data_IF_159861079214
#
_entry.id   IF_159861079214
#
_cell.length_a   1.000
_cell.length_b   1.000
_cell.length_c   1.000
_cell.angle_alpha   90.00
_cell.angle_beta   90.00
_cell.angle_gamma   90.00
#
_symmetry.space_group_name_H-M   'P 1'
#
loop_
_entity.id
_entity.type
_entity.pdbx_description
1 polymer ?
#
# COMPACT_ATOMS: atom_id res chain seq x y z
N UNK A 1 25.24 -34.20 -58.64
CA UNK A 1 25.79 -33.06 -56.89
C UNK A 1 24.79 -33.22 -56.30
N UNK A 2 24.42 -34.29 -56.24
CA UNK A 2 22.95 -34.52 -55.34
C UNK A 2 22.67 -35.56 -54.15
N UNK A 3 23.63 -36.12 -53.52
CA UNK A 3 23.34 -36.89 -52.62
C UNK A 3 24.16 -36.22 -51.07
N UNK A 4 25.66 -35.98 -51.27
CA UNK A 4 26.15 -35.51 -50.39
C UNK A 4 26.37 -34.13 -49.66
N UNK A 5 25.38 -33.24 -50.79
CA UNK A 5 25.20 -31.95 -50.65
C UNK A 5 24.19 -32.09 -49.65
N UNK A 6 23.01 -32.81 -49.74
CA UNK A 6 21.62 -33.36 -48.87
C UNK A 6 21.60 -33.53 -47.42
N UNK A 7 22.94 -34.61 -47.40
CA UNK A 7 23.25 -35.23 -46.12
C UNK A 7 23.63 -33.96 -45.32
N UNK A 8 24.77 -33.03 -45.57
CA UNK A 8 25.17 -32.54 -45.32
C UNK A 8 24.52 -31.01 -44.53
N UNK A 9 23.38 -30.94 -45.49
CA UNK A 9 22.10 -29.51 -45.09
C UNK A 9 21.59 -30.21 -43.96
N UNK A 10 20.94 -31.82 -43.97
CA UNK A 10 20.56 -32.12 -42.86
C UNK A 10 21.27 -32.49 -41.79
N UNK A 11 22.23 -32.58 -41.54
CA UNK A 11 23.40 -32.47 -40.55
C UNK A 11 23.11 -30.79 -39.70
N UNK A 12 23.36 -29.80 -41.20
CA UNK A 12 23.63 -28.85 -40.79
C UNK A 12 22.18 -28.42 -40.22
N UNK A 13 20.97 -28.67 -40.21
CA UNK A 13 19.63 -28.56 -39.61
C UNK A 13 19.56 -29.07 -38.28
N UNK A 14 19.70 -30.35 -38.12
CA UNK A 14 19.63 -31.05 -36.80
C UNK A 14 20.87 -30.30 -35.95
N UNK A 15 22.39 -30.03 -36.66
CA UNK A 15 22.88 -29.09 -35.50
C UNK A 15 22.06 -27.88 -35.41
N UNK A 16 21.37 -26.97 -36.14
CA UNK A 16 21.19 -25.72 -35.62
C UNK A 16 19.63 -26.19 -34.84
N UNK A 17 18.94 -27.02 -35.28
CA UNK A 17 18.10 -27.47 -34.11
C UNK A 17 18.25 -27.97 -32.75
N UNK A 18 19.20 -28.49 -32.83
CA UNK A 18 20.25 -28.89 -31.06
C UNK A 18 20.74 -28.15 -30.87
N UNK A 19 21.25 -26.79 -31.15
CA UNK A 19 21.64 -26.01 -30.89
C UNK A 19 20.50 -24.91 -30.05
N UNK A 20 19.60 -24.70 -31.07
CA UNK A 20 18.09 -23.79 -30.63
C UNK A 20 17.68 -24.52 -29.10
N UNK A 21 17.37 -25.86 -29.31
CA UNK A 21 16.58 -26.78 -28.51
C UNK A 21 18.25 -26.99 -26.74
N UNK A 22 19.55 -26.46 -27.20
CA UNK A 22 20.19 -26.46 -25.88
C UNK A 22 20.61 -25.28 -25.25
N UNK A 23 20.31 -24.30 -26.30
CA UNK A 23 20.98 -22.82 -25.61
C UNK A 23 19.90 -21.90 -26.04
N UNK A 24 18.79 -21.99 -26.40
CA UNK A 24 17.41 -21.36 -26.64
C UNK A 24 16.55 -20.36 -25.27
N UNK A 25 17.05 -20.91 -24.29
CA UNK A 25 16.59 -20.50 -22.92
C UNK A 25 17.54 -19.45 -22.60
N UNK A 26 18.86 -19.21 -22.61
CA UNK A 26 19.83 -18.21 -22.17
C UNK A 26 19.90 -17.18 -22.86
N UNK A 27 19.73 -17.11 -24.37
CA UNK A 27 19.58 -15.89 -25.01
C UNK A 27 18.46 -15.05 -24.66
N UNK A 28 17.13 -15.50 -24.77
CA UNK A 28 16.57 -14.31 -24.28
C UNK A 28 16.55 -13.89 -22.76
N UNK A 29 17.00 -13.76 -21.66
CA UNK A 29 17.04 -13.40 -20.33
C UNK A 29 17.96 -11.71 -20.16
N UNK A 30 17.37 -10.84 -20.53
CA UNK A 30 17.42 -9.86 -20.29
C UNK A 30 19.05 -9.38 -19.37
N UNK A 31 19.08 -9.71 -18.77
CA UNK A 31 19.74 -9.64 -17.44
C UNK A 31 20.08 -10.73 -16.63
N UNK A 32 21.11 -10.80 -15.22
CA UNK A 32 20.86 -11.99 -14.21
C UNK A 32 19.43 -11.60 -13.12
N UNK A 33 19.36 -12.65 -13.20
CA UNK A 33 17.80 -12.57 -11.81
C UNK A 33 18.77 -11.89 -10.59
N UNK A 34 17.93 -11.50 -9.73
CA UNK A 34 18.41 -11.18 -8.41
C UNK A 34 18.81 -11.84 -7.12
N UNK A 35 19.97 -11.59 -6.28
CA UNK A 35 20.69 -12.64 -5.40
C UNK A 35 19.88 -13.41 -4.94
N UNK A 36 18.40 -13.13 -4.28
CA UNK A 36 17.50 -13.96 -4.10
C UNK A 36 17.02 -14.72 -4.66
N UNK A 37 17.05 -14.78 -6.13
CA UNK A 37 16.43 -15.92 -7.05
C UNK A 37 17.60 -16.55 -7.85
N UNK A 38 19.25 -16.57 -7.62
CA UNK A 38 20.32 -16.64 -8.13
C UNK A 38 20.22 -18.56 -7.98
N UNK A 39 19.48 -18.90 -7.10
CA UNK A 39 19.10 -20.53 -6.87
C UNK A 39 18.19 -20.97 -8.05
N UNK A 40 17.70 -20.18 -8.94
CA UNK A 40 16.96 -20.61 -9.96
C UNK A 40 16.86 -20.18 -10.93
N UNK A 41 17.78 -19.12 -11.37
CA UNK A 41 18.09 -18.16 -12.39
C UNK A 41 18.29 -19.73 -13.98
N UNK A 42 18.46 -20.39 -13.80
CA UNK A 42 18.59 -21.55 -15.11
C UNK A 42 17.25 -22.55 -15.38
N UNK A 43 16.00 -22.22 -14.37
CA UNK A 43 14.95 -22.68 -14.45
C UNK A 43 13.60 -21.00 -15.04
N UNK A 44 13.91 -20.87 -15.92
CA UNK A 44 12.73 -20.03 -17.14
C UNK A 44 11.44 -20.31 -16.27
N UNK A 45 11.16 -21.39 -16.46
CA UNK A 45 9.20 -21.81 -16.62
C UNK A 45 8.78 -21.62 -15.21
N UNK A 46 9.61 -21.68 -14.06
CA UNK A 46 9.55 -21.47 -12.96
C UNK A 46 8.78 -20.23 -12.97
N UNK A 47 8.70 -18.91 -13.17
CA UNK A 47 8.63 -17.84 -13.51
C UNK A 47 7.69 -17.60 -14.57
N UNK A 48 8.24 -18.24 -15.88
CA UNK A 48 7.34 -18.35 -16.95
C UNK A 48 6.94 -19.30 -17.90
N UNK A 49 6.08 -19.44 -17.12
CA UNK A 49 5.20 -20.92 -17.36
C UNK A 49 4.40 -21.00 -18.91
N UNK A 50 5.22 -21.33 -19.70
CA UNK A 50 4.71 -21.77 -21.19
C UNK A 50 5.00 -20.41 -21.90
N UNK A 51 6.16 -19.16 -21.35
CA UNK A 51 6.48 -17.84 -21.69
C UNK A 51 5.83 -17.08 -21.89
N UNK A 52 4.37 -17.28 -21.35
CA UNK A 52 3.45 -16.34 -21.48
C UNK A 52 2.99 -15.30 -20.34
N UNK A 53 4.36 -14.70 -20.38
CA UNK A 53 4.93 -13.74 -19.32
C UNK A 53 5.01 -14.37 -17.54
N UNK A 54 4.84 -13.24 -16.60
CA UNK A 54 5.37 -13.19 -15.44
C UNK A 54 3.84 -13.30 -14.68
N UNK A 55 3.17 -14.65 -14.37
CA UNK A 55 1.90 -14.64 -13.59
C UNK A 55 2.26 -14.08 -12.18
N UNK A 56 1.56 -13.63 -11.04
CA UNK A 56 1.58 -13.68 -9.41
C UNK A 56 1.58 -14.83 -9.08
N UNK A 57 1.01 -16.21 -9.62
CA UNK A 57 0.94 -17.05 -9.42
C UNK A 57 2.16 -18.73 -9.31
N UNK A 58 3.24 -18.18 -10.30
CA UNK A 58 4.65 -18.48 -10.30
C UNK A 58 5.29 -17.92 -8.69
N UNK A 59 5.35 -16.63 -8.39
CA UNK A 59 5.72 -15.51 -7.13
C UNK A 59 5.08 -16.15 -5.69
N UNK A 60 3.61 -16.56 -5.96
CA UNK A 60 3.03 -17.25 -4.77
C UNK A 60 3.14 -18.65 -4.40
N UNK A 61 4.03 -19.28 -5.41
CA UNK A 61 4.38 -20.72 -5.70
C UNK A 61 5.35 -21.51 -4.25
N UNK A 62 6.19 -19.78 -4.23
CA UNK A 62 7.21 -19.95 -2.89
C UNK A 62 7.04 -19.00 -1.67
N UNK A 63 5.60 -18.51 -1.71
CA UNK A 63 5.05 -17.43 -0.81
C UNK A 63 5.86 -17.97 0.94
N UNK A 64 5.95 -19.45 0.96
CA UNK A 64 6.03 -19.85 2.49
C UNK A 64 7.32 -19.49 2.83
N UNK A 65 8.46 -20.18 1.72
CA UNK A 65 10.05 -19.57 1.77
C UNK A 65 10.25 -18.35 1.80
N UNK A 66 9.50 -16.93 1.33
CA UNK A 66 9.59 -15.78 1.53
C UNK A 66 9.33 -15.06 2.82
N UNK A 67 8.83 -16.31 3.81
CA UNK A 67 8.10 -15.25 4.48
C UNK A 67 6.30 -14.17 3.95
N UNK A 68 5.64 -14.73 3.06
CA UNK A 68 5.05 -13.69 2.57
C UNK A 68 3.43 -14.08 2.65
N UNK A 69 3.26 -13.11 3.55
CA UNK A 69 1.61 -12.43 4.08
C UNK A 69 0.99 -11.51 3.38
N UNK A 70 0.34 -11.82 2.35
CA UNK A 70 -0.73 -11.28 1.59
C UNK A 70 -1.47 -9.95 2.41
N UNK A 71 -2.14 -11.37 3.02
CA UNK A 71 -3.03 -10.57 4.59
C UNK A 71 -2.57 -9.06 5.04
N UNK A 72 -1.52 -8.88 4.91
CA UNK A 72 -1.14 -8.02 5.85
C UNK A 72 0.13 -6.86 4.90
N UNK A 73 0.10 -5.55 5.41
CA UNK A 73 0.69 -4.34 5.34
C UNK A 73 0.83 -4.00 3.76
N UNK A 74 1.92 -3.33 3.14
CA UNK A 74 1.72 -3.31 1.70
C UNK A 74 1.22 -4.13 1.01
N UNK A 75 0.98 -5.77 1.03
CA UNK A 75 0.73 -6.63 0.23
C UNK A 75 -1.34 -6.68 0.55
N UNK A 76 -1.75 -6.18 0.92
CA UNK A 76 -3.06 -5.88 2.08
C UNK A 76 -3.89 -4.64 1.35
N UNK A 77 -3.48 -3.88 1.50
CA UNK A 77 -3.67 -2.07 1.40
C UNK A 77 -3.22 -1.30 0.08
N UNK A 78 -2.12 -2.04 0.00
CA UNK A 78 -1.41 -1.08 -1.76
C UNK A 78 -2.77 -1.54 -2.73
N UNK A 79 -3.05 -0.62 -3.73
CA UNK A 79 -4.13 -1.29 -5.02
C UNK A 79 -3.54 -1.55 -6.18
N UNK A 80 -2.42 -1.95 -6.36
CA UNK A 80 -2.05 -3.00 -7.21
C UNK A 80 -1.84 -4.08 -7.25
N UNK A 81 -2.05 -4.95 -8.00
CA UNK A 81 -2.17 -6.30 -8.07
C UNK A 81 -1.56 -7.13 -8.53
N UNK A 82 -0.52 -6.71 -9.37
CA UNK A 82 0.37 -7.68 -9.87
C UNK A 82 1.58 -7.29 -9.15
N UNK A 83 2.85 -8.51 -9.05
CA UNK A 83 3.53 -8.64 -7.97
C UNK A 83 4.97 -7.64 -9.10
N UNK A 84 4.93 -7.86 -10.43
CA UNK A 84 5.59 -7.36 -11.36
C UNK A 84 5.98 -6.06 -11.15
N UNK A 85 4.79 -5.11 -10.94
CA UNK A 85 4.97 -4.13 -10.74
C UNK A 85 5.36 -2.95 -9.46
N UNK A 86 5.89 -3.97 -8.38
CA UNK A 86 6.59 -3.58 -7.52
C UNK A 86 8.33 -4.84 -7.40
N UNK A 87 8.00 -5.74 -7.65
CA UNK A 87 9.47 -6.24 -7.81
C UNK A 87 9.35 -7.17 -8.93
N UNK A 88 11.04 -6.28 -9.51
CA UNK A 88 11.12 -6.25 -10.75
C UNK A 88 12.86 -7.69 -10.67
N UNK A 89 12.68 -7.93 -11.39
CA UNK A 89 13.73 -8.76 -11.76
C UNK A 89 14.23 -8.65 -12.97
N UNK A 90 15.69 -9.24 -13.29
CA UNK A 90 16.46 -8.94 -14.43
C UNK A 90 16.71 -7.61 -14.46
N UNK A 91 17.22 -6.72 -13.63
CA UNK A 91 17.46 -5.80 -13.58
C UNK A 91 19.26 -5.79 -13.02
N UNK A 92 19.43 -6.43 -11.80
CA UNK A 92 20.85 -6.72 -11.52
C UNK A 92 20.88 -7.75 -10.70
N UNK A 93 21.90 -7.99 -10.23
CA UNK A 93 22.12 -9.51 -9.37
C UNK A 93 21.90 -8.32 -7.69
N UNK A 94 22.34 -7.40 -7.46
CA UNK A 94 22.25 -6.65 -6.27
C UNK A 94 20.76 -5.85 -6.10
N UNK A 95 19.71 -5.60 -7.17
CA UNK A 95 18.50 -4.49 -7.07
C UNK A 95 18.00 -5.53 -6.45
N UNK A 96 17.26 -4.35 -5.14
CA UNK A 96 16.54 -4.26 -4.81
C UNK A 96 15.66 -4.24 -5.06
N UNK A 97 15.21 -5.85 -5.38
CA UNK A 97 13.46 -6.48 -5.91
C UNK A 97 12.09 -5.60 -4.75
N UNK A 98 12.89 -5.19 -3.54
CA UNK A 98 11.21 -5.23 -2.86
C UNK A 98 11.24 -3.46 -2.27
N UNK A 99 12.01 -2.44 -2.58
CA UNK A 99 12.29 -1.69 -2.10
C UNK A 99 12.39 0.00 -2.89
N UNK A 100 13.10 -0.38 -3.54
CA UNK A 100 13.50 0.61 -4.83
C UNK A 100 12.22 1.45 -5.53
N UNK A 101 11.00 0.83 -5.44
CA UNK A 101 9.59 1.46 -5.96
C UNK A 101 8.83 2.19 -4.84
N UNK A 102 9.91 1.80 -3.73
CA UNK A 102 9.07 2.95 -2.39
C UNK A 102 9.69 4.18 -2.40
N UNK A 103 9.20 5.20 -2.91
CA UNK A 103 9.52 6.52 -2.99
C UNK A 103 9.20 7.64 -1.74
N UNK A 104 10.04 7.53 -0.73
CA UNK A 104 9.32 8.05 0.42
C UNK A 104 8.68 9.79 0.08
N UNK A 105 9.10 10.23 -0.73
CA UNK A 105 8.31 11.69 -1.10
C UNK A 105 6.65 11.31 -2.06
N UNK A 106 6.69 10.29 -2.58
CA UNK A 106 5.07 9.71 -3.20
C UNK A 106 4.87 8.96 -2.34
N UNK A 107 5.33 8.01 -0.63
CA UNK A 107 4.82 7.06 0.07
C UNK A 107 3.36 7.09 0.69
N UNK A 108 2.10 6.42 0.30
CA UNK A 108 0.89 6.53 0.59
C UNK A 108 0.83 5.40 2.15
N UNK A 109 1.50 5.98 3.32
CA UNK A 109 0.50 5.42 4.36
C UNK A 109 -0.18 4.61 4.86
N UNK A 110 -1.56 4.82 3.88
CA UNK A 110 -2.28 4.17 3.20
C UNK A 110 -2.78 2.93 2.90
N UNK A 111 -1.56 2.45 2.63
CA UNK A 111 -0.99 1.32 1.76
C UNK A 111 -0.10 0.69 3.19
N UNK A 112 0.07 0.61 4.05
CA UNK A 112 0.33 -0.23 5.21
C UNK A 112 -0.86 -0.42 5.97
N UNK A 113 -1.82 0.00 5.72
CA UNK A 113 -3.00 0.12 6.72
C UNK A 113 -2.64 1.14 8.24
N UNK A 114 -2.18 1.85 8.15
CA UNK A 114 -2.16 2.93 9.22
C UNK A 114 -2.28 4.31 7.88
N UNK A 115 -3.09 4.42 7.95
CA UNK A 115 -3.79 6.27 7.57
C UNK A 115 -3.07 6.80 8.61
N UNK A 116 -2.09 8.04 8.06
CA UNK A 116 -2.09 9.04 8.94
C UNK A 116 -3.06 10.28 8.93
N UNK A 117 -3.91 10.44 9.88
CA UNK A 117 -4.18 11.50 10.41
C UNK A 117 -4.02 12.92 9.92
N UNK A 118 -5.08 14.07 9.46
CA UNK A 118 -4.33 15.34 9.59
C UNK A 118 -3.40 15.67 9.70
N UNK A 119 -3.53 15.82 11.09
CA UNK A 119 -2.28 16.32 12.01
C UNK A 119 -1.00 15.56 11.91
N UNK A 120 -0.77 14.59 11.27
CA UNK A 120 -0.01 13.67 11.36
C UNK A 120 0.99 13.47 9.90
N UNK A 121 0.05 14.21 9.22
CA UNK A 121 0.28 13.57 7.53
C UNK A 121 1.53 14.94 6.98
N UNK A 122 1.27 15.47 7.90
CA UNK A 122 2.69 16.63 7.41
C UNK A 122 3.97 16.47 8.27
N UNK A 123 3.98 15.11 9.23
CA UNK A 123 5.22 15.02 10.14
C UNK A 123 6.87 14.67 9.31
N UNK A 124 7.26 14.99 9.37
CA UNK A 124 8.75 14.40 9.06
C UNK A 124 9.00 13.16 9.05
N UNK A 125 9.41 11.76 8.14
CA UNK A 125 9.30 10.65 8.20
C UNK A 125 10.19 10.60 9.64
N UNK A 126 11.05 11.00 9.64
CA UNK A 126 12.32 10.75 10.94
C UNK A 126 11.45 10.66 12.39
N UNK A 127 10.30 11.71 12.04
CA UNK A 127 9.44 11.73 13.84
C UNK A 127 8.81 10.49 14.08
N UNK A 128 8.77 9.64 12.74
CA UNK A 128 7.96 8.01 13.35
C UNK A 128 9.06 6.90 12.65
N UNK A 129 9.96 7.08 11.83
CA UNK A 129 11.09 6.24 11.62
C UNK A 129 12.71 6.87 11.27
N UNK A 130 13.45 6.45 12.98
CA UNK A 130 15.00 7.02 13.12
C UNK A 130 15.63 6.47 11.96
N UNK A 131 16.57 7.32 11.68
CA UNK A 131 17.42 6.97 10.85
C UNK A 131 18.38 6.16 11.24
N UNK A 132 18.78 5.68 9.72
CA UNK A 132 20.09 4.13 9.88
C UNK A 132 18.95 2.80 10.32
N UNK A 133 17.85 2.70 9.68
CA UNK A 133 16.97 1.52 10.23
C UNK A 133 16.16 1.22 9.21
N UNK A 134 15.88 0.19 9.01
CA UNK A 134 14.59 0.53 7.93
C UNK A 134 13.66 0.77 8.53
N UNK A 135 12.61 1.81 7.93
CA UNK A 135 11.34 2.20 7.60
C UNK A 135 10.18 1.04 8.03
N UNK A 136 10.24 0.25 9.09
CA UNK A 136 9.62 -0.85 9.51
C UNK A 136 7.55 -0.35 9.69
N UNK A 137 7.33 -1.11 10.39
CA UNK A 137 5.53 -1.04 10.69
C UNK A 137 6.19 -0.58 12.21
N UNK A 138 5.73 1.10 12.35
CA UNK A 138 5.77 1.41 13.50
C UNK A 138 4.50 1.02 14.35
N UNK A 139 4.53 0.77 15.71
CA UNK A 139 3.38 0.39 16.48
C UNK A 139 2.63 1.85 16.40
N UNK A 140 1.35 1.17 16.09
CA UNK A 140 0.49 2.50 15.64
C UNK A 140 -0.26 2.97 17.39
N UNK A 141 0.40 2.73 18.49
CA UNK A 141 -0.28 2.63 19.28
C UNK A 141 0.54 4.48 20.34
N UNK A 142 -0.39 5.27 20.31
CA UNK A 142 -0.53 6.66 20.55
C UNK A 142 0.54 7.04 21.40
N UNK A 143 1.07 6.11 22.55
CA UNK A 143 2.27 6.00 23.28
C UNK A 143 3.32 5.87 22.96
N UNK A 144 3.28 5.58 22.19
CA UNK A 144 5.19 5.18 21.65
C UNK A 144 5.70 6.37 20.65
N UNK A 145 4.78 7.39 20.51
CA UNK A 145 5.52 9.23 20.17
C UNK A 145 4.63 9.84 21.09
N UNK A 146 3.51 9.62 21.68
CA UNK A 146 3.37 10.27 23.06
C UNK A 146 3.61 9.99 24.09
N UNK A 147 4.54 10.35 24.76
CA UNK A 147 4.93 9.67 26.07
C UNK A 147 3.68 10.56 27.16
N UNK A 148 3.30 9.52 27.86
CA UNK A 148 2.43 9.62 28.92
C UNK A 148 0.71 10.22 27.93
N UNK A 149 0.91 9.53 27.12
CA UNK A 149 -0.68 9.62 26.40
C UNK A 149 -1.82 8.91 27.24
N UNK A 150 -2.76 9.67 28.11
CA UNK A 150 -3.69 9.27 28.34
C UNK A 150 -5.11 9.43 28.07
N UNK A 151 -5.88 8.67 27.18
CA UNK A 151 -7.19 8.76 26.63
C UNK A 151 -8.07 9.72 27.65
N UNK A 152 -7.86 10.93 27.53
CA UNK A 152 -8.43 11.70 28.63
C UNK A 152 -9.37 12.90 27.60
N UNK A 153 -9.97 13.90 28.44
CA UNK A 153 -10.64 14.97 27.94
C UNK A 153 -9.34 15.61 26.75
N UNK A 154 -10.36 15.73 25.34
CA UNK A 154 -9.84 16.34 24.15
C UNK A 154 -10.13 17.23 24.02
N UNK A 155 -8.79 18.19 23.81
CA UNK A 155 -9.27 19.90 23.21
C UNK A 155 -9.71 19.61 21.74
N UNK A 156 -11.14 20.11 21.77
CA UNK A 156 -11.91 19.64 20.45
C UNK A 156 -11.09 20.42 19.49
N UNK A 157 -10.90 21.77 19.85
CA UNK A 157 -9.98 22.73 19.23
C UNK A 157 -8.55 22.34 18.49
N UNK A 158 -7.98 21.22 18.84
CA UNK A 158 -6.93 20.27 18.33
C UNK A 158 -7.43 19.49 17.76
N UNK A 159 -8.46 18.75 17.76
CA UNK A 159 -8.62 17.56 17.16
C UNK A 159 -9.13 17.69 15.90
N UNK A 160 -9.33 18.88 15.50
CA UNK A 160 -10.06 19.32 14.36
C UNK A 160 -11.53 19.24 14.61
N UNK A 161 -12.42 18.97 15.35
CA UNK A 161 -13.61 18.74 15.73
C UNK A 161 -14.47 19.62 16.83
N UNK A 162 -14.43 20.92 16.59
CA UNK A 162 -14.49 21.71 17.53
C UNK A 162 -15.80 22.08 18.04
N UNK A 163 -16.55 21.81 19.30
CA UNK A 163 -17.33 21.76 20.07
C UNK A 163 -17.94 23.29 19.61
N UNK A 164 -19.50 23.27 19.17
CA UNK A 164 -20.17 24.97 19.69
C UNK A 164 -20.55 25.40 20.74
N UNK A 165 -20.91 26.66 21.75
CA UNK A 165 -21.40 26.65 22.84
C UNK A 165 -22.28 25.89 23.57
N UNK A 166 -23.24 25.13 21.99
CA UNK A 166 -24.48 24.26 23.25
C UNK A 166 -24.20 23.11 23.45
N UNK A 167 -23.03 22.69 22.39
CA UNK A 167 -22.26 21.46 22.72
C UNK A 167 -21.21 21.05 23.57
N UNK A 168 -20.47 22.22 23.57
CA UNK A 168 -19.53 22.24 24.54
C UNK A 168 -19.63 21.71 26.41
N UNK A 169 -20.82 22.01 26.71
CA UNK A 169 -21.29 21.58 27.96
C UNK A 169 -22.18 20.17 27.94
N UNK A 170 -21.80 19.27 27.20
CA UNK A 170 -22.02 17.85 27.13
C UNK A 170 -20.98 17.33 27.56
N UNK A 171 -21.70 16.24 28.30
CA UNK A 171 -20.46 15.05 28.92
C UNK A 171 -19.60 14.47 27.84
N UNK A 172 -18.38 13.68 28.13
CA UNK A 172 -17.39 13.01 26.82
C UNK A 172 -18.81 11.84 26.15
N UNK A 173 -19.00 10.99 27.14
CA UNK A 173 -19.67 10.20 26.46
C UNK A 173 -21.69 10.27 26.18
N UNK A 174 -21.58 11.45 26.15
CA UNK A 174 -22.94 12.01 25.59
C UNK A 174 -22.78 11.90 24.26
N UNK A 175 -21.23 12.05 23.88
CA UNK A 175 -21.62 12.58 22.47
C UNK A 175 -20.50 11.13 21.83
N UNK A 176 -19.30 10.78 22.84
CA UNK A 176 -18.58 9.39 21.79
C UNK A 176 -19.54 8.44 22.53
N UNK A 177 -20.38 7.94 22.00
CA UNK A 177 -21.60 6.59 22.60
C UNK A 177 -20.36 4.99 22.33
N UNK A 178 -19.58 5.44 21.21
CA UNK A 178 -19.06 4.03 20.61
C UNK A 178 -17.37 3.93 21.24
N UNK A 179 -17.20 5.09 21.76
CA UNK A 179 -16.12 5.18 22.42
C UNK A 179 -15.10 6.35 21.54
N UNK A 180 -13.62 6.62 22.10
CA UNK A 180 -12.95 7.52 20.96
C UNK A 180 -12.17 6.87 19.64
N UNK A 181 -11.44 7.93 19.07
CA UNK A 181 -10.49 7.13 17.82
C UNK A 181 -11.13 7.55 16.30
N UNK A 182 -10.26 7.29 15.44
CA UNK A 182 -11.25 7.33 13.87
C UNK A 182 -12.19 5.92 13.75
N UNK A 183 -13.12 6.76 12.82
CA UNK A 183 -14.25 5.98 12.84
C UNK A 183 -15.25 6.23 13.37
N UNK A 184 -14.84 6.72 14.64
CA UNK A 184 -15.84 6.60 16.16
C UNK A 184 -16.68 7.96 16.68
N UNK A 185 -16.55 9.05 15.58
CA UNK A 185 -16.89 10.26 15.47
C UNK A 185 -18.91 10.48 15.97
N UNK A 186 -19.20 11.62 16.06
CA UNK A 186 -20.60 11.53 16.28
C UNK A 186 -21.17 11.54 15.46
N UNK A 187 -22.07 11.32 15.35
CA UNK A 187 -23.27 11.62 13.33
C UNK A 187 -24.25 12.48 14.75
N UNK A 188 -24.50 13.57 13.63
CA UNK A 188 -25.93 14.43 14.58
C UNK A 188 -26.76 13.84 13.95
N UNK A 189 -27.02 13.27 12.91
CA UNK A 189 -28.10 12.15 13.10
C UNK A 189 -28.59 11.37 14.56
N UNK A 190 -27.94 11.01 15.36
CA UNK A 190 -28.22 9.81 16.07
C UNK A 190 -28.49 10.67 17.30
N UNK A 191 -28.54 11.77 17.32
CA UNK A 191 -29.03 12.75 18.55
C UNK A 191 -30.73 13.92 17.98
N UNK A 192 -30.12 14.03 16.56
CA UNK A 192 -31.03 15.29 16.38
C UNK A 192 -32.08 14.12 15.05
N UNK A 193 -33.01 13.22 15.46
CA UNK A 193 -33.12 12.29 13.95
C UNK A 193 -34.64 13.52 13.02
N UNK A 194 -33.71 13.25 11.56
CA UNK A 194 -34.71 13.96 10.88
C UNK A 194 -34.48 15.58 10.68
N UNK A 195 -33.50 16.07 11.42
CA UNK A 195 -32.84 17.53 11.35
C UNK A 195 -32.11 17.53 9.95
N UNK A 196 -32.63 18.18 9.33
CA UNK A 196 -31.26 18.59 8.26
C UNK A 196 -30.28 19.87 8.98
N UNK A 197 -29.02 19.52 9.53
CA UNK A 197 -28.40 20.50 9.95
C UNK A 197 -27.29 20.78 8.22
N UNK A 198 -27.67 22.06 8.18
CA UNK A 198 -26.33 22.22 7.17
C UNK A 198 -25.08 21.79 7.34
N UNK A 199 -23.82 21.49 6.16
CA UNK A 199 -22.65 21.05 6.58
C UNK A 199 -21.77 21.61 7.61
N UNK A 200 -21.88 21.58 9.25
CA UNK A 200 -21.04 21.93 10.15
C UNK A 200 -19.65 21.19 9.80
N UNK A 201 -18.75 21.77 9.61
CA UNK A 201 -17.57 21.02 9.46
C UNK A 201 -17.07 20.84 11.18
N UNK A 202 -17.80 20.24 12.07
CA UNK A 202 -17.97 20.10 13.08
C UNK A 202 -16.88 18.60 13.20
N UNK A 203 -16.93 17.26 12.78
CA UNK A 203 -16.32 16.42 12.67
C UNK A 203 -16.38 15.39 11.36
N UNK A 204 -16.45 16.39 10.44
CA UNK A 204 -16.28 15.68 8.61
C UNK A 204 -14.62 15.03 8.48
N UNK A 205 -14.35 14.06 8.71
CA UNK A 205 -13.02 13.06 8.21
C UNK A 205 -13.82 12.82 6.98
N UNK A 206 -12.96 12.55 5.97
CA UNK A 206 -12.31 13.05 4.61
C UNK A 206 -13.35 11.72 3.72
N UNK A 207 -14.30 12.27 3.01
CA UNK A 207 -15.24 11.60 1.83
C UNK A 207 -16.34 12.35 1.71
N UNK A 208 -16.79 13.67 2.68
CA UNK A 208 -18.54 13.78 2.22
C UNK A 208 -18.02 15.64 2.37
N UNK A 209 -17.77 15.55 0.97
CA UNK A 209 -17.57 17.14 0.72
C UNK A 209 -18.79 18.47 1.13
N UNK A 210 -18.48 19.49 1.76
CA UNK A 210 -18.63 20.81 0.66
C UNK A 210 -18.06 21.67 0.29
N UNK A 211 -17.63 21.93 -0.61
CA UNK A 211 -16.60 23.64 -0.89
C UNK A 211 -18.20 24.37 -1.04
N UNK A 212 -18.26 25.21 0.13
CA UNK A 212 -18.90 26.19 0.08
C UNK A 212 -18.44 26.97 1.50
N UNK A 213 -18.78 28.63 1.13
CA UNK A 213 -17.99 29.46 2.02
C UNK A 213 -18.90 29.26 3.63
N UNK A 214 -18.51 30.17 4.67
CA UNK A 214 -18.77 30.12 6.44
C UNK A 214 -19.90 30.39 5.95
N UNK A 215 -21.89 29.82 6.23
CA UNK A 215 -22.79 29.95 7.01
C UNK A 215 -22.76 30.81 8.34
N UNK A 216 -22.99 31.84 8.30
CA UNK A 216 -23.43 32.73 9.65
C UNK A 216 -24.15 31.54 10.62
N UNK A 217 -24.06 31.39 11.36
CA UNK A 217 -24.70 31.04 12.49
C UNK A 217 -26.49 31.58 12.87
N UNK A 218 -27.52 30.57 13.17
CA UNK A 218 -28.62 30.98 13.37
C UNK A 218 -29.86 30.92 12.49
N UNK A 219 -29.57 30.60 11.06
CA UNK A 219 -31.10 30.46 10.60
C UNK A 219 -31.52 28.86 10.76
N UNK A 220 -32.31 28.82 11.08
CA UNK A 220 -33.42 27.63 10.61
C UNK A 220 -33.95 27.51 9.68
N UNK A 221 -33.73 27.05 8.84
CA UNK A 221 -34.30 26.75 7.53
C UNK A 221 -35.76 26.19 7.82
N UNK A 222 -36.87 26.82 7.61
CA UNK A 222 -38.26 26.32 7.87
C UNK A 222 -38.31 25.74 6.32
N UNK A 223 -38.81 24.68 6.10
CA UNK A 223 -39.50 24.38 5.33
C UNK A 223 -40.64 25.56 4.31
#
# INVERSE_FOLDING_TARGET
MTGLKKITLWMLAAALILVVAVFGETWFMPGPVSRSHADIESRCRLCHPGFAGTPNGSCLACKDRMGLDPGRGIHRYAPVRRCTACHVEHRTRDYPLASDWIDPDRFDHGWTGFRLGRYHDGLACEKCHPTGRPRRAARPACDDCHHNFSPGPWDHDKTGCRLDTLHAGLECRGCHVKGWGQGREPACEACHPGQGYGPRRVCLGPGRGASGGRPELGKRLRN
#
